data_IF_759998592902
#
_entry.id   IF_759998592902
#
_cell.length_a   1.000
_cell.length_b   1.000
_cell.length_c   1.000
_cell.angle_alpha   90.00
_cell.angle_beta   90.00
_cell.angle_gamma   90.00
#
_symmetry.space_group_name_H-M   'P 1'
#
loop_
_entity.id
_entity.type
_entity.pdbx_description
1 polymer ?
#
# COMPACT_ATOMS: atom_id res chain seq x y z
N UNK A 1 11.05 1.54 14.68
CA UNK A 1 12.12 2.31 14.04
C UNK A 1 11.58 3.75 13.56
N UNK A 2 11.88 4.80 14.22
CA UNK A 2 11.87 6.06 14.16
C UNK A 2 12.25 6.66 12.94
N UNK A 3 11.12 7.15 12.40
CA UNK A 3 11.34 7.90 10.74
C UNK A 3 11.53 9.06 10.40
N UNK A 4 12.83 9.49 10.36
CA UNK A 4 13.66 10.87 10.36
C UNK A 4 12.95 11.31 8.91
N UNK A 5 13.02 13.46 9.12
CA UNK A 5 12.76 14.14 8.14
C UNK A 5 11.56 13.09 7.20
N UNK A 6 10.53 12.67 7.59
CA UNK A 6 9.19 12.40 6.59
C UNK A 6 8.12 13.03 7.72
N UNK A 7 7.66 14.35 7.26
CA UNK A 7 6.67 14.29 8.44
C UNK A 7 5.77 14.73 7.57
N UNK A 8 6.57 15.86 6.23
CA UNK A 8 5.60 16.76 5.56
C UNK A 8 5.00 15.41 4.43
N UNK A 9 5.56 13.97 3.93
CA UNK A 9 4.93 13.61 3.32
C UNK A 9 3.82 12.19 3.87
N UNK A 10 3.97 12.02 4.87
CA UNK A 10 3.11 11.47 6.07
C UNK A 10 1.91 12.41 6.25
N UNK A 11 2.26 13.68 6.32
CA UNK A 11 0.84 14.75 6.32
C UNK A 11 0.54 14.73 5.05
N UNK A 12 0.91 14.76 4.00
CA UNK A 12 0.30 14.90 2.68
C UNK A 12 -0.43 13.31 2.67
N UNK A 13 -0.13 12.49 2.91
CA UNK A 13 -0.69 11.10 2.96
C UNK A 13 -2.01 10.88 3.97
N UNK A 14 -1.72 11.83 4.66
CA UNK A 14 -3.04 11.59 5.54
C UNK A 14 -4.44 12.84 5.25
N UNK A 15 -3.75 13.54 4.80
CA UNK A 15 -4.99 14.66 4.19
C UNK A 15 -5.01 13.82 3.08
N UNK A 16 -5.03 12.93 2.27
CA UNK A 16 -5.05 12.61 1.23
C UNK A 16 -6.46 11.03 1.99
N UNK A 17 -5.93 10.45 3.37
CA UNK A 17 -7.03 9.67 3.65
C UNK A 17 -8.08 10.34 4.36
N UNK A 18 -8.22 11.36 4.76
CA UNK A 18 -9.47 12.20 5.16
C UNK A 18 -10.26 13.20 3.75
N UNK A 19 -9.87 12.56 2.57
CA UNK A 19 -10.06 13.11 1.11
C UNK A 19 -11.93 12.84 0.93
N UNK A 20 -13.05 13.76 0.86
CA UNK A 20 -14.28 13.29 0.55
C UNK A 20 -13.72 12.40 -1.35
N UNK A 21 -14.80 11.05 -1.52
CA UNK A 21 -14.42 10.81 -2.78
C UNK A 21 -13.12 9.84 -3.26
N UNK A 22 -12.22 9.56 -1.94
CA UNK A 22 -11.19 8.80 -2.15
C UNK A 22 -10.35 8.90 -3.04
N UNK A 23 -9.02 8.59 -3.01
CA UNK A 23 -7.98 9.33 -3.44
C UNK A 23 -6.33 7.90 -4.03
N UNK A 24 -5.98 8.22 -4.90
CA UNK A 24 -5.01 7.87 -5.28
C UNK A 24 -3.41 8.03 -5.22
N UNK A 25 -2.83 8.15 -4.48
CA UNK A 25 -1.30 8.86 -4.04
C UNK A 25 -0.24 7.41 -5.18
N UNK A 26 0.70 8.00 -5.52
CA UNK A 26 2.08 7.62 -6.30
C UNK A 26 3.10 8.09 -5.26
N UNK A 27 4.20 7.04 -4.48
CA UNK A 27 5.06 7.81 -3.98
C UNK A 27 6.58 7.26 -4.65
N UNK A 28 6.63 8.45 -5.31
CA UNK A 28 8.16 8.31 -5.74
C UNK A 28 9.49 8.31 -5.73
N UNK A 29 10.31 7.96 -5.96
CA UNK A 29 11.79 8.30 -5.30
C UNK A 29 12.89 7.22 -5.98
N UNK A 30 14.17 7.63 -5.35
CA UNK A 30 15.41 6.80 -5.57
C UNK A 30 15.45 5.38 -4.50
N UNK A 31 15.98 4.54 -5.21
CA UNK A 31 15.96 2.89 -5.34
C UNK A 31 16.64 3.31 -3.59
N UNK A 32 16.48 2.66 -2.58
CA UNK A 32 16.51 2.60 -0.87
C UNK A 32 16.06 3.73 -0.36
N UNK A 33 15.45 5.15 -1.29
CA UNK A 33 15.03 5.93 -0.54
C UNK A 33 14.17 5.83 -0.01
N UNK A 34 13.72 4.93 0.77
CA UNK A 34 13.37 4.88 2.54
C UNK A 34 11.30 4.52 2.05
N UNK A 35 10.60 4.65 0.57
CA UNK A 35 9.75 4.68 0.61
C UNK A 35 8.90 3.69 0.82
N UNK A 36 9.34 2.35 1.20
CA UNK A 36 8.56 1.35 1.76
C UNK A 36 8.27 1.49 3.23
N UNK A 37 9.39 1.93 3.70
CA UNK A 37 9.29 2.64 5.25
C UNK A 37 8.58 3.43 5.38
N UNK A 38 8.36 4.64 4.32
CA UNK A 38 7.39 5.83 4.39
C UNK A 38 5.99 5.02 4.47
N UNK A 39 5.80 3.99 3.84
CA UNK A 39 4.73 3.81 3.66
C UNK A 39 4.01 2.69 4.96
N UNK A 40 5.16 1.97 5.46
CA UNK A 40 4.87 1.39 6.62
C UNK A 40 4.29 2.26 7.52
N UNK A 41 4.99 3.21 7.83
CA UNK A 41 4.98 3.75 8.89
C UNK A 41 3.51 4.66 8.53
N UNK A 42 3.19 4.96 7.45
CA UNK A 42 1.36 5.73 7.84
C UNK A 42 0.38 4.64 7.47
N UNK A 43 0.70 3.21 7.08
CA UNK A 43 -0.01 2.12 7.37
C UNK A 43 -0.35 1.92 9.02
N UNK A 44 0.49 2.09 9.41
CA UNK A 44 0.45 1.87 11.13
C UNK A 44 0.02 2.86 12.16
N UNK A 45 0.24 4.16 11.44
CA UNK A 45 -0.49 5.44 12.16
C UNK A 45 -2.14 5.83 11.36
N UNK A 46 -2.45 4.95 10.32
CA UNK A 46 -3.84 5.06 9.72
C UNK A 46 -4.86 3.67 10.67
N UNK A 47 -3.89 2.68 10.52
CA UNK A 47 -4.87 1.29 11.00
C UNK A 47 -5.55 1.42 12.33
N UNK A 48 -5.64 2.25 13.60
CA UNK A 48 -6.51 2.93 13.67
C UNK A 48 -7.85 3.63 13.67
N UNK A 49 -7.85 4.05 12.24
CA UNK A 49 -8.32 5.11 11.40
C UNK A 49 -9.50 4.43 10.78
N UNK A 50 -8.79 3.61 10.00
CA UNK A 50 -8.84 3.05 8.70
C UNK A 50 -8.84 1.29 8.44
N UNK A 51 -9.59 0.74 8.00
CA UNK A 51 -8.66 -0.61 7.71
C UNK A 51 -7.87 -0.54 6.44
N UNK A 52 -7.02 -0.82 7.06
CA UNK A 52 -5.75 -0.77 5.66
C UNK A 52 -5.09 -2.52 5.39
N UNK A 53 -5.47 -2.55 4.11
CA UNK A 53 -4.92 -3.59 3.37
C UNK A 53 -3.64 -3.42 2.48
N UNK A 54 -2.78 -4.46 2.46
CA UNK A 54 -1.93 -4.63 1.77
C UNK A 54 -0.68 -5.49 0.80
N UNK A 55 -0.63 -4.73 -0.25
CA UNK A 55 -0.29 -5.98 -1.45
C UNK A 55 0.80 -5.74 -1.78
N UNK A 56 1.69 -6.69 -2.70
CA UNK A 56 3.16 -6.47 -2.76
C UNK A 56 3.18 -6.54 -4.47
N UNK A 57 4.13 -5.67 -5.21
CA UNK A 57 4.85 -5.73 -6.00
C UNK A 57 5.54 -7.35 -6.01
N UNK A 58 4.97 -8.04 -7.24
CA UNK A 58 6.44 -9.40 -7.47
C UNK A 58 7.92 -8.57 -7.79
N UNK A 59 8.95 -9.34 -7.48
CA UNK A 59 10.05 -8.51 -8.01
C UNK A 59 10.51 -9.27 -8.92
N UNK A 60 9.78 -10.56 -9.83
CA UNK A 60 9.94 -10.63 -10.80
C UNK A 60 9.89 -10.68 -12.10
N UNK A 61 10.69 -10.95 -13.20
CA UNK A 61 10.72 -11.03 -14.47
C UNK A 61 9.43 -10.81 -15.34
N UNK A 62 8.21 -11.97 -14.64
CA UNK A 62 6.90 -12.27 -14.87
C UNK A 62 6.61 -12.11 -13.56
N UNK A 63 5.82 -11.09 -13.39
CA UNK A 63 4.81 -10.79 -11.76
C UNK A 63 3.47 -12.03 -12.68
N UNK A 64 3.23 -12.44 -11.09
CA UNK A 64 1.77 -12.51 -10.87
C UNK A 64 0.79 -11.73 -11.19
N UNK A 65 -0.14 -12.23 -12.85
CA UNK A 65 -1.02 -11.70 -12.74
C UNK A 65 -2.39 -10.97 -11.20
N UNK A 66 -1.90 -9.65 -11.55
CA UNK A 66 -3.32 -8.78 -10.34
C UNK A 66 -2.61 -9.69 -9.02
N UNK A 67 -0.69 -9.78 -8.87
CA UNK A 67 -0.60 -10.65 -7.65
C UNK A 67 -0.71 -9.63 -6.45
N UNK A 68 -0.53 -8.36 -6.74
CA UNK A 68 -1.19 -7.54 -5.11
C UNK A 68 -2.45 -7.53 -4.70
N UNK A 69 -3.35 -7.80 -5.40
CA UNK A 69 -4.89 -7.50 -5.56
C UNK A 69 -5.51 -9.14 -5.05
N UNK A 70 -4.70 -9.93 -5.30
CA UNK A 70 -4.82 -11.76 -4.40
C UNK A 70 -3.82 -11.38 -3.31
N UNK A 71 -3.33 -10.48 -3.13
CA UNK A 71 -2.46 -10.31 -1.30
C UNK A 71 -3.55 -9.91 -0.83
N UNK A 72 -4.38 -8.40 -1.42
CA UNK A 72 -5.35 -7.84 -1.00
C UNK A 72 -6.55 -8.91 -0.15
N UNK A 73 -7.24 -9.49 -1.56
CA UNK A 73 -7.85 -10.26 -0.74
C UNK A 73 -8.14 -11.09 -0.11
N UNK A 74 -6.77 -12.01 -0.12
CA UNK A 74 -6.93 -12.94 1.24
C UNK A 74 -7.02 -12.27 2.60
N UNK A 75 -6.33 -10.71 2.95
CA UNK A 75 -6.71 -10.14 3.66
C UNK A 75 -8.17 -9.66 4.63
N UNK A 76 -9.00 -10.06 3.69
CA UNK A 76 -10.57 -9.84 3.25
C UNK A 76 -11.18 -11.38 3.71
N UNK A 77 -10.52 -12.23 4.02
CA UNK A 77 -11.15 -13.70 3.41
C UNK A 77 -11.89 -14.11 1.83
N UNK A 78 -11.25 -13.17 1.11
CA UNK A 78 -11.95 -13.48 -0.30
C UNK A 78 -10.93 -14.74 -1.12
N UNK A 79 -11.25 -15.53 -1.16
CA UNK A 79 -10.59 -16.24 -2.30
C UNK A 79 -10.51 -16.13 -4.05
N UNK A 80 -9.46 -15.63 -4.00
CA UNK A 80 -9.21 -14.82 -5.49
C UNK A 80 -9.19 -16.45 -6.19
N UNK A 81 -10.68 -15.99 -7.70
CA UNK A 81 -10.90 -17.19 -8.13
C UNK A 81 -9.57 -17.43 -9.38
N UNK A 82 -8.59 -18.23 -9.67
CA UNK A 82 -7.72 -18.48 -10.99
C UNK A 82 -8.22 -17.68 -12.29
N UNK A 83 -7.08 -17.40 -12.63
CA UNK A 83 -7.44 -16.97 -13.95
C UNK A 83 -7.53 -17.94 -15.17
N UNK A 84 -7.76 -19.08 -14.90
CA UNK A 84 -7.33 -20.20 -15.64
C UNK A 84 -9.07 -20.81 -15.58
N UNK A 85 -9.99 -20.22 -15.00
CA UNK A 85 -11.42 -20.44 -14.89
C UNK A 85 -12.33 -19.35 -15.40
N UNK A 86 -11.38 -18.05 -16.42
CA UNK A 86 -12.15 -17.32 -16.88
C UNK A 86 -11.89 -17.43 -18.17
#
# INVERSE_FOLDING_TARGET
MELLERADALATLDGLLASPGGAVALVAGEAGAGKSALLSAFASTAAPRARVLWGSCDPLLTPRALGPLHDVARQVGGVPRSPAEA
#
